data_IF_455633650075
#
_entry.id   IF_455633650075
#
_cell.length_a   1.000
_cell.length_b   1.000
_cell.length_c   1.000
_cell.angle_alpha   90.00
_cell.angle_beta   90.00
_cell.angle_gamma   90.00
#
_symmetry.space_group_name_H-M   'P 1'
#
loop_
_entity.id
_entity.type
_entity.pdbx_description
1 polymer ?
#
# COMPACT_ATOMS: atom_id res chain seq x y z
N UNK A 1 -8.67 13.49 4.84
CA UNK A 1 -10.17 13.36 4.55
C UNK A 1 -10.37 12.39 5.09
N UNK A 2 -12.45 11.66 5.46
CA UNK A 2 -12.43 10.83 5.56
C UNK A 2 -13.49 10.47 3.90
N UNK A 3 -12.56 8.99 3.74
CA UNK A 3 -13.28 8.61 2.64
C UNK A 3 -14.73 8.20 2.37
N UNK A 4 -15.22 8.90 1.42
CA UNK A 4 -17.01 8.88 1.27
C UNK A 4 -17.55 7.90 1.70
N UNK A 5 -18.39 7.24 2.14
CA UNK A 5 -19.33 6.34 2.82
C UNK A 5 -19.49 5.33 2.05
N UNK A 6 -19.18 5.57 0.49
CA UNK A 6 -19.41 4.75 -0.58
C UNK A 6 -18.59 3.58 -0.45
N UNK A 7 -16.99 4.57 -1.11
CA UNK A 7 -15.95 3.37 -1.07
C UNK A 7 -15.67 2.95 0.13
N UNK A 8 -16.29 2.79 1.63
CA UNK A 8 -16.14 1.96 2.57
C UNK A 8 -17.28 0.44 2.44
N UNK A 9 -18.47 1.34 1.43
CA UNK A 9 -19.02 -0.15 1.04
C UNK A 9 -18.39 -0.95 0.22
N UNK A 10 -17.85 -0.71 -0.67
CA UNK A 10 -17.19 -1.32 -1.52
C UNK A 10 -15.91 -2.06 -1.28
N UNK A 11 -15.08 -1.63 -0.26
CA UNK A 11 -14.49 -2.00 0.48
C UNK A 11 -14.66 -2.89 1.70
N UNK A 12 -15.48 -2.96 2.35
CA UNK A 12 -16.02 -3.71 2.98
C UNK A 12 -16.69 -5.09 2.35
N UNK A 13 -17.23 -4.96 1.49
CA UNK A 13 -18.07 -6.07 0.60
C UNK A 13 -16.27 -7.06 -0.37
N UNK A 14 -15.97 -6.19 -0.47
CA UNK A 14 -14.84 -6.96 -1.40
C UNK A 14 -14.07 -7.37 0.03
N UNK A 15 -13.45 -6.82 1.05
CA UNK A 15 -12.80 -7.32 2.15
C UNK A 15 -13.68 -8.85 2.55
N UNK A 16 -14.80 -8.93 2.76
CA UNK A 16 -15.56 -10.07 3.11
C UNK A 16 -15.56 -10.90 2.61
N UNK A 17 -16.06 -10.54 1.07
CA UNK A 17 -16.25 -11.80 -0.03
C UNK A 17 -14.40 -12.39 -0.53
N UNK A 18 -13.65 -11.99 -0.30
CA UNK A 18 -12.06 -12.54 -0.17
C UNK A 18 -12.20 -13.30 1.27
N UNK A 19 -12.36 -13.09 2.29
CA UNK A 19 -12.72 -13.54 3.57
C UNK A 19 -13.53 -14.92 3.20
N UNK A 20 -14.26 -15.08 3.16
CA UNK A 20 -15.34 -15.84 2.98
C UNK A 20 -15.00 -17.06 1.90
N UNK A 21 -14.26 -16.11 0.96
CA UNK A 21 -13.73 -17.35 -0.60
C UNK A 21 -12.51 -17.95 -0.43
N UNK A 22 -11.64 -17.42 0.60
CA UNK A 22 -10.33 -17.74 0.75
C UNK A 22 -10.39 -18.60 1.54
N UNK A 23 -11.62 -19.01 3.03
CA UNK A 23 -12.02 -19.80 3.67
C UNK A 23 -12.55 -21.11 3.23
N UNK A 24 -12.94 -21.42 2.02
CA UNK A 24 -13.49 -22.33 1.66
C UNK A 24 -11.96 -23.37 1.50
N UNK A 25 -12.40 -24.87 1.17
CA UNK A 25 -11.94 -25.36 0.87
C UNK A 25 -10.90 -25.63 -0.25
N UNK A 26 -9.57 -25.79 -0.59
CA UNK A 26 -9.49 -25.96 -2.15
C UNK A 26 -8.89 -24.44 -3.16
N UNK A 27 -9.23 -23.47 -1.44
CA UNK A 27 -9.35 -21.77 -1.94
C UNK A 27 -7.60 -21.67 -1.88
N UNK A 28 -6.90 -20.06 -2.12
CA UNK A 28 -5.57 -19.32 -1.24
C UNK A 28 -5.98 -19.11 -0.50
N UNK A 29 -5.02 -19.40 0.94
CA UNK A 29 -4.94 -18.75 2.36
C UNK A 29 -4.74 -17.29 2.21
N UNK A 30 -5.83 -16.90 2.75
CA UNK A 30 -5.53 -15.26 3.01
C UNK A 30 -5.25 -14.94 4.15
N UNK A 31 -4.28 -13.98 4.44
CA UNK A 31 -3.64 -13.38 5.44
C UNK A 31 -3.69 -11.64 5.05
N UNK A 32 -4.70 -10.68 5.44
CA UNK A 32 -5.32 -10.09 5.16
C UNK A 32 -4.57 -8.46 6.41
N UNK A 33 -4.07 -7.43 6.09
CA UNK A 33 -3.79 -5.92 6.73
C UNK A 33 -4.47 -5.18 6.43
N UNK A 34 -6.25 -4.53 6.92
CA UNK A 34 -6.84 -3.63 6.57
C UNK A 34 -5.95 -2.22 7.07
N UNK A 35 -4.89 -1.46 6.03
CA UNK A 35 -4.20 0.09 6.46
C UNK A 35 -5.24 0.54 7.26
N UNK A 36 -4.88 1.81 8.21
CA UNK A 36 -5.78 2.93 8.47
C UNK A 36 -5.69 3.66 7.93
N UNK A 37 -6.00 4.92 7.06
CA UNK A 37 -5.73 6.37 6.63
C UNK A 37 -4.82 7.17 7.00
N UNK A 38 -4.36 6.97 8.17
CA UNK A 38 -2.49 7.02 8.32
C UNK A 38 -1.40 6.43 8.26
N UNK A 39 -1.60 4.97 7.38
CA UNK A 39 -0.69 4.10 7.19
C UNK A 39 -0.44 4.43 5.58
N UNK A 40 -1.50 4.67 5.06
CA UNK A 40 -1.32 4.61 3.52
C UNK A 40 -0.68 5.47 3.14
N UNK A 41 -0.38 5.56 1.40
CA UNK A 41 0.44 7.03 0.71
C UNK A 41 1.66 6.16 0.23
N UNK A 42 2.63 7.30 -0.63
CA UNK A 42 3.57 7.13 -1.01
C UNK A 42 4.32 6.59 -0.39
N UNK A 43 4.89 6.88 0.83
CA UNK A 43 6.28 7.09 2.13
C UNK A 43 6.85 5.29 2.28
N UNK A 44 7.93 5.36 2.50
CA UNK A 44 8.50 4.07 2.61
C UNK A 44 7.71 3.40 3.44
N UNK A 45 6.94 3.38 4.47
CA UNK A 45 6.95 2.67 5.61
C UNK A 45 5.45 3.20 5.63
N UNK A 46 4.94 3.37 4.46
CA UNK A 46 3.30 3.53 4.25
C UNK A 46 2.57 2.16 3.33
N UNK A 47 1.46 1.93 3.54
CA UNK A 47 0.99 0.94 2.34
C UNK A 47 0.35 1.75 0.92
N UNK A 48 0.81 1.16 -0.09
CA UNK A 48 0.10 1.48 -1.78
C UNK A 48 -1.39 1.54 -1.99
N UNK A 49 -1.84 0.55 -0.95
CA UNK A 49 -3.80 0.45 -1.50
C UNK A 49 -3.98 0.25 0.19
N UNK A 50 -5.49 0.15 -0.19
CA UNK A 50 -6.52 0.48 0.73
C UNK A 50 -6.42 -1.32 1.26
N UNK A 51 -6.60 -2.11 0.65
CA UNK A 51 -6.34 -3.67 1.19
C UNK A 51 -5.01 -4.39 0.74
N UNK A 52 -4.31 -4.72 2.00
CA UNK A 52 -3.00 -5.39 1.74
C UNK A 52 -3.07 -6.82 2.59
N UNK A 53 -2.87 -7.85 1.41
CA UNK A 53 -2.72 -9.49 1.91
C UNK A 53 -1.80 -9.89 1.38
N UNK A 54 -1.45 -11.40 1.82
CA UNK A 54 -0.89 -12.55 1.09
C UNK A 54 -2.08 -13.57 1.10
N UNK A 55 -1.38 -13.97 -0.38
CA UNK A 55 -2.17 -15.41 -0.74
C UNK A 55 -1.10 -16.50 -0.14
N UNK A 56 -1.68 -17.82 0.38
CA UNK A 56 -0.95 -18.44 0.43
C UNK A 56 0.51 -18.61 0.72
N UNK A 57 1.04 -17.39 1.24
CA UNK A 57 2.70 -16.90 1.97
C UNK A 57 3.46 -16.25 1.07
N UNK A 58 3.17 -16.39 -0.03
CA UNK A 58 3.93 -16.03 -1.45
C UNK A 58 3.00 -15.09 -2.41
N UNK A 59 2.14 -14.74 -2.38
CA UNK A 59 1.65 -13.72 -3.49
C UNK A 59 1.40 -12.24 -2.64
N UNK A 60 1.68 -10.89 -3.05
CA UNK A 60 1.01 -9.99 -2.16
C UNK A 60 -0.11 -9.82 -3.21
N UNK A 61 -1.04 -9.61 -2.17
CA UNK A 61 -2.16 -8.71 -2.54
C UNK A 61 -2.18 -7.32 -2.18
N UNK A 62 -2.33 -6.66 -3.43
CA UNK A 62 -2.37 -4.74 -3.13
C UNK A 62 -3.35 -4.47 -3.53
N UNK A 63 -4.38 -3.91 -3.35
CA UNK A 63 -5.32 -3.30 -3.79
C UNK A 63 -5.60 -1.70 -3.82
N UNK A 64 -5.96 -1.29 -4.40
CA UNK A 64 -6.74 0.73 -4.05
C UNK A 64 -8.15 0.54 -4.61
N UNK A 65 -8.70 0.35 -3.44
CA UNK A 65 -10.67 0.60 -3.96
C UNK A 65 -11.09 1.42 -4.02
N UNK A 66 -11.96 1.63 -4.92
CA UNK A 66 -12.91 3.32 -5.61
C UNK A 66 -14.59 2.36 -5.73
N UNK A 67 -15.11 3.22 -5.74
CA UNK A 67 -16.79 3.54 -5.91
C UNK A 67 -16.53 3.95 -7.12
N UNK A 68 -17.50 2.61 -8.62
CA UNK A 68 -17.75 3.38 -9.88
C UNK A 68 -19.13 3.93 -8.96
N UNK A 69 -19.40 4.99 -10.18
CA UNK A 69 -20.80 5.51 -9.86
C UNK A 69 -21.33 4.78 -11.52
N UNK A 70 -22.01 4.18 -11.71
CA UNK A 70 -22.54 3.23 -12.23
C UNK A 70 -23.18 3.93 -13.21
N UNK A 71 -23.85 5.12 -13.07
CA UNK A 71 -24.79 6.13 -13.93
C UNK A 71 -23.52 6.83 -14.82
N UNK A 72 -22.39 7.07 -14.67
CA UNK A 72 -21.67 8.13 -14.90
C UNK A 72 -20.34 7.51 -15.05
N UNK A 73 -20.38 6.27 -14.73
CA UNK A 73 -18.67 5.52 -15.06
C UNK A 73 -18.19 6.45 -14.43
N UNK A 74 -17.77 6.87 -13.63
CA UNK A 74 -16.62 7.86 -13.09
C UNK A 74 -16.10 7.17 -11.57
N UNK A 75 -14.69 6.87 -11.15
CA UNK A 75 -14.14 6.64 -10.32
C UNK A 75 -14.81 7.72 -9.52
N UNK A 76 -15.25 7.48 -8.28
CA UNK A 76 -15.79 8.42 -7.36
C UNK A 76 -14.43 8.60 -6.16
N UNK A 77 -14.05 9.79 -5.78
CA UNK A 77 -12.86 10.02 -4.89
C UNK A 77 -11.34 9.64 -5.49
N UNK A 78 -10.98 9.79 -6.75
CA UNK A 78 -10.15 9.39 -7.90
C UNK A 78 -9.35 10.53 -7.25
N UNK A 79 -7.81 10.45 -6.95
CA UNK A 79 -6.94 11.43 -6.79
C UNK A 79 -5.77 11.02 -7.44
N UNK A 80 -5.45 11.66 -8.45
CA UNK A 80 -4.54 11.85 -9.64
C UNK A 80 -3.18 11.78 -9.41
N UNK A 81 -2.85 12.22 -7.87
CA UNK A 81 -1.64 12.16 -7.02
C UNK A 81 -0.95 10.64 -6.91
N UNK A 82 -2.26 10.02 -6.03
CA UNK A 82 -2.26 8.31 -5.80
C UNK A 82 -2.04 7.65 -6.87
N UNK A 83 -2.87 8.10 -8.02
CA UNK A 83 -2.68 7.35 -8.90
C UNK A 83 -1.24 7.30 -9.43
N UNK A 84 -0.48 8.61 -9.55
CA UNK A 84 0.62 8.53 -9.86
C UNK A 84 1.56 8.27 -9.28
N UNK A 85 1.42 8.10 -8.07
CA UNK A 85 2.61 6.91 -7.18
C UNK A 85 2.17 5.46 -7.45
N UNK A 86 1.00 5.40 -7.66
CA UNK A 86 0.42 4.27 -8.53
C UNK A 86 0.86 3.66 -9.15
N UNK A 87 1.20 4.45 -10.38
CA UNK A 87 1.89 3.92 -11.59
C UNK A 87 3.34 3.96 -11.33
N UNK A 88 3.90 4.54 -10.59
CA UNK A 88 5.75 4.15 -9.81
C UNK A 88 5.72 2.89 -9.46
N UNK A 89 4.72 2.55 -8.35
CA UNK A 89 4.88 0.88 -7.76
C UNK A 89 4.95 0.24 -9.20
N UNK A 90 3.68 -0.14 -10.21
CA UNK A 90 3.38 -0.58 -11.12
C UNK A 90 4.35 -1.03 -12.17
N UNK A 91 5.52 0.55 -12.49
CA UNK A 91 6.70 0.66 -13.43
C UNK A 91 7.46 -0.58 -12.29
N UNK A 92 7.66 -0.37 -10.90
CA UNK A 92 8.76 -0.86 -10.15
C UNK A 92 8.30 -2.44 -10.32
N UNK A 93 7.32 -3.22 -11.01
CA UNK A 93 7.07 -4.42 -10.70
C UNK A 93 6.25 -4.74 -9.35
N UNK A 94 5.43 -3.89 -9.29
CA UNK A 94 5.04 -4.09 -7.83
C UNK A 94 3.22 -4.35 -8.17
N UNK A 95 2.75 -5.38 -7.76
CA UNK A 95 1.59 -5.88 -8.33
C UNK A 95 0.09 -5.07 -7.87
N UNK A 96 0.09 -3.62 -7.67
CA UNK A 96 -0.90 -2.86 -7.27
C UNK A 96 -1.94 -2.82 -8.11
N UNK A 97 -3.29 -3.15 -7.58
CA UNK A 97 -4.12 -3.05 -8.77
C UNK A 97 -5.65 -2.04 -7.92
N UNK A 98 -6.08 -1.50 -8.97
CA UNK A 98 -7.33 -0.91 -8.77
C UNK A 98 -8.14 -1.72 -8.92
N UNK A 99 -9.59 -1.90 -7.72
CA UNK A 99 -10.39 -2.64 -7.74
C UNK A 99 -11.70 -1.68 -7.28
N UNK A 100 -13.06 -1.56 -8.22
CA UNK A 100 -14.36 -1.12 -7.59
C UNK A 100 -15.25 -2.19 -8.62
N UNK A 101 -16.53 -1.49 -8.09
CA UNK A 101 -17.76 -2.29 -8.56
C UNK A 101 -18.39 -2.31 -9.92
N UNK A 102 -18.63 -3.44 -10.07
CA UNK A 102 -19.27 -3.69 -11.68
C UNK A 102 -20.67 -2.59 -11.87
N UNK A 103 -21.27 -3.10 -10.86
CA UNK A 103 -22.68 -3.01 -10.74
C UNK A 103 -22.80 -2.04 -9.64
N UNK A 104 -23.84 -1.38 -9.72
CA UNK A 104 -24.38 -0.27 -8.45
C UNK A 104 -24.87 -1.00 -7.16
N UNK A 105 -24.94 -2.23 -7.13
CA UNK A 105 -25.50 -2.80 -5.87
C UNK A 105 -24.81 -4.65 -6.18
N UNK A 106 -23.61 -4.59 -5.22
CA UNK A 106 -22.72 -5.78 -4.91
C UNK A 106 -23.80 -6.92 -4.55
N UNK A 107 -23.50 -7.99 -4.76
CA UNK A 107 -24.38 -9.38 -4.20
C UNK A 107 -23.91 -9.45 -2.98
N UNK A 108 -23.18 -9.06 -2.23
CA UNK A 108 -22.81 -8.88 -0.54
C UNK A 108 -23.86 -8.22 -0.23
N UNK A 109 -24.46 -7.18 -0.63
CA UNK A 109 -25.59 -6.54 -0.60
C UNK A 109 -26.87 -6.74 -0.84
N UNK A 110 -27.37 -7.71 -1.65
CA UNK A 110 -28.36 -7.80 -2.11
C UNK A 110 -29.36 -8.60 -0.61
N UNK A 111 -30.86 -8.48 -0.82
CA UNK A 111 -31.56 -9.36 0.17
C UNK A 111 -32.58 -10.16 0.23
N UNK A 112 -32.78 -11.28 0.20
CA UNK A 112 -31.99 -12.30 0.33
C UNK A 112 -30.94 -12.82 0.03
N UNK A 113 -29.95 -12.86 0.44
CA UNK A 113 -28.60 -13.01 -0.41
C UNK A 113 -28.30 -14.80 -0.51
N UNK A 114 -27.80 -15.46 -1.69
CA UNK A 114 -27.68 -16.67 -1.89
C UNK A 114 -26.12 -16.97 -0.78
N UNK A 115 -26.22 -17.42 0.49
CA UNK A 115 -25.19 -17.73 1.29
C UNK A 115 -24.13 -18.68 1.27
N UNK A 116 -24.26 -19.45 -0.60
CA UNK A 116 -23.59 -20.82 -0.88
C UNK A 116 -22.41 -19.53 -1.99
N UNK A 117 -23.00 -19.06 -2.84
CA UNK A 117 -22.48 -18.03 -3.98
C UNK A 117 -22.41 -16.83 -3.81
N UNK A 118 -22.39 -15.88 -2.62
CA UNK A 118 -22.47 -14.45 -2.54
C UNK A 118 -21.02 -14.38 -2.65
N UNK A 119 -20.01 -14.89 -2.00
CA UNK A 119 -18.54 -14.52 -2.18
C UNK A 119 -17.90 -14.19 -3.57
N UNK A 120 -18.45 -15.55 -4.23
CA UNK A 120 -17.90 -15.77 -5.61
C UNK A 120 -18.41 -15.03 -6.78
N UNK A 121 -19.97 -14.50 -6.51
CA UNK A 121 -20.62 -13.58 -7.34
C UNK A 121 -20.07 -11.74 -6.69
N UNK A 122 -20.14 -11.56 -5.78
CA UNK A 122 -19.44 -10.55 -5.06
C UNK A 122 -17.68 -10.25 -5.84
N UNK A 123 -16.77 -11.04 -5.73
CA UNK A 123 -15.90 -11.06 -6.27
C UNK A 123 -15.85 -11.18 -8.10
N UNK A 124 -16.89 -11.82 -8.63
CA UNK A 124 -16.90 -11.59 -10.04
C UNK A 124 -17.58 -10.28 -10.51
N UNK A 125 -18.42 -9.46 -9.39
CA UNK A 125 -18.65 -8.03 -9.62
C UNK A 125 -17.93 -7.19 -9.35
N UNK A 126 -16.50 -7.52 -9.05
CA UNK A 126 -15.74 -6.37 -8.73
C UNK A 126 -14.78 -6.23 -9.58
N UNK A 127 -14.41 -5.36 -10.52
CA UNK A 127 -13.15 -5.41 -11.55
C UNK A 127 -12.02 -4.81 -11.10
N UNK A 128 -11.08 -5.00 -11.78
CA UNK A 128 -9.77 -5.50 -11.16
C UNK A 128 -8.63 -5.09 -12.46
N UNK A 129 -8.18 -3.95 -12.60
CA UNK A 129 -6.82 -3.57 -13.53
C UNK A 129 -5.57 -2.96 -12.84
N UNK A 130 -4.70 -3.28 -13.37
CA UNK A 130 -3.17 -2.30 -13.01
C UNK A 130 -3.56 -0.70 -13.74
N UNK A 131 -2.72 0.26 -12.81
CA UNK A 131 -2.81 1.37 -12.89
C UNK A 131 -3.08 1.94 -14.55
N UNK A 132 -1.86 1.16 -15.23
CA UNK A 132 -1.42 1.67 -16.38
C UNK A 132 -2.89 1.34 -17.72
N UNK A 133 -3.76 0.35 -17.05
CA UNK A 133 -4.79 0.13 -18.00
C UNK A 133 -5.71 0.82 -17.36
N UNK A 134 -5.82 1.75 -15.93
CA UNK A 134 -6.78 2.62 -16.30
C UNK A 134 -6.74 3.94 -16.72
N UNK A 135 -7.80 4.32 -17.73
CA UNK A 135 -7.68 5.68 -18.25
C UNK A 135 -8.06 6.73 -17.26
N UNK A 136 -7.40 6.77 -16.20
CA UNK A 136 -8.11 8.01 -15.29
C UNK A 136 -8.86 7.35 -14.65
N UNK A 137 -9.69 8.69 -14.45
CA UNK A 137 -11.28 8.63 -13.67
C UNK A 137 -12.36 7.54 -14.17
N UNK A 138 -12.17 7.66 -15.48
CA UNK A 138 -13.18 6.82 -16.22
C UNK A 138 -12.89 5.66 -16.87
N UNK A 139 -12.92 4.35 -16.32
CA UNK A 139 -12.31 3.12 -16.39
C UNK A 139 -13.16 2.70 -17.56
N UNK A 140 -11.85 1.88 -18.82
CA UNK A 140 -12.36 0.67 -19.56
C UNK A 140 -12.98 -0.17 -19.40
N UNK A 141 -14.29 -0.43 -18.53
CA UNK A 141 -15.06 -1.74 -17.39
C UNK A 141 -15.42 -2.95 -18.54
N UNK A 142 -15.46 -3.06 -19.22
CA UNK A 142 -15.72 -4.40 -20.91
C UNK A 142 -13.94 -4.56 -20.36
N UNK A 143 -12.93 -4.21 -20.54
CA UNK A 143 -11.44 -4.62 -20.97
C UNK A 143 -11.34 -4.86 -20.18
N UNK A 144 -11.73 -4.59 -18.49
CA UNK A 144 -11.10 -5.28 -17.22
C UNK A 144 -11.73 -6.07 -16.73
N UNK A 145 -10.57 -7.25 -16.15
CA UNK A 145 -11.27 -8.62 -15.73
C UNK A 145 -11.88 -8.13 -14.29
N UNK A 146 -12.09 -9.43 -13.73
CA UNK A 146 -12.86 -9.61 -12.12
C UNK A 146 -12.01 -10.04 -11.37
N UNK A 147 -11.80 -9.44 -9.85
CA UNK A 147 -10.93 -10.16 -8.97
C UNK A 147 -11.39 -11.40 -8.73
N UNK A 148 -12.36 -12.07 -8.92
CA UNK A 148 -12.30 -13.08 -8.89
C UNK A 148 -11.19 -14.08 -10.39
N UNK A 149 -11.64 -13.74 -11.45
CA UNK A 149 -11.06 -14.23 -12.43
C UNK A 149 -8.97 -14.24 -12.19
N UNK A 150 -8.62 -13.10 -11.40
CA UNK A 150 -7.38 -13.16 -11.10
C UNK A 150 -7.04 -13.86 -10.12
N UNK A 151 -8.14 -13.98 -8.72
CA UNK A 151 -7.56 -15.03 -7.89
C UNK A 151 -7.57 -16.75 -8.48
N UNK A 152 -8.46 -16.59 -9.65
CA UNK A 152 -8.38 -18.04 -10.11
C UNK A 152 -7.10 -18.62 -10.87
N UNK A 153 -6.63 -17.26 -11.68
CA UNK A 153 -4.92 -17.50 -12.01
C UNK A 153 -3.80 -17.77 -11.37
N UNK A 154 -4.28 -17.34 -10.32
CA UNK A 154 -2.86 -17.42 -9.46
C UNK A 154 -2.65 -18.53 -8.66
N UNK A 155 -3.57 -19.64 -8.50
CA UNK A 155 -3.56 -20.93 -8.96
C UNK A 155 -2.32 -21.82 -10.11
N UNK A 156 -0.89 -21.96 -9.13
CA UNK A 156 -0.02 -22.49 -9.74
C UNK A 156 1.30 -21.37 -10.28
N UNK A 157 1.47 -20.43 -9.87
CA UNK A 157 2.83 -19.68 -9.98
C UNK A 157 3.81 -19.46 -9.02
N UNK A 158 4.96 -19.79 -9.41
CA UNK A 158 5.84 -19.68 -8.23
C UNK A 158 6.29 -18.54 -7.79
N UNK A 159 5.26 -18.08 -6.80
CA UNK A 159 5.27 -16.76 -6.33
C UNK A 159 6.05 -16.63 -5.11
N UNK A 160 6.64 -18.17 -4.56
CA UNK A 160 7.54 -18.55 -3.30
C UNK A 160 8.50 -17.98 -4.25
N UNK A 161 9.25 -17.73 -5.15
CA UNK A 161 10.54 -17.69 -5.51
C UNK A 161 11.02 -16.32 -5.03
N UNK A 162 9.70 -15.34 -5.40
CA UNK A 162 9.97 -13.83 -4.53
C UNK A 162 10.39 -13.78 -2.93
N UNK A 163 9.34 -14.46 -2.75
CA UNK A 163 9.94 -14.37 -0.62
C UNK A 163 10.40 -15.29 -0.32
N UNK A 164 10.90 -16.50 -0.69
CA UNK A 164 11.67 -17.44 -0.15
C UNK A 164 13.22 -17.07 0.57
N UNK A 165 14.03 -16.09 0.15
CA UNK A 165 15.04 -15.73 0.66
C UNK A 165 14.50 -14.20 1.79
N UNK A 166 13.72 -13.37 1.73
CA UNK A 166 12.86 -12.94 2.39
C UNK A 166 11.97 -12.90 3.67
N UNK A 167 12.03 -14.08 3.41
CA UNK A 167 10.28 -14.84 4.23
C UNK A 167 10.79 -14.66 5.70
N UNK A 168 11.84 -14.96 6.02
CA UNK A 168 12.15 -14.60 7.18
C UNK A 168 12.54 -13.32 7.47
N UNK A 169 12.09 -12.18 7.39
CA UNK A 169 12.10 -10.99 7.61
C UNK A 169 10.09 -10.55 7.39
N UNK A 170 10.02 -10.79 5.95
CA UNK A 170 8.31 -11.05 6.27
C UNK A 170 7.28 -11.73 6.98
N UNK A 171 7.39 -11.23 8.07
CA UNK A 171 5.87 -12.21 9.09
C UNK A 171 4.53 -12.43 8.77
N UNK A 172 4.28 -11.53 8.13
CA UNK A 172 2.85 -11.05 7.45
C UNK A 172 3.02 -9.91 6.47
N UNK A 173 1.30 -9.35 6.05
CA UNK A 173 0.78 -8.47 5.37
C UNK A 173 1.22 -7.20 5.84
N UNK A 174 1.68 -7.06 7.15
CA UNK A 174 2.01 -5.52 8.14
C UNK A 174 3.46 -5.25 7.78
N UNK A 175 3.87 -6.31 6.90
CA UNK A 175 5.82 -6.09 6.55
C UNK A 175 5.29 -5.51 4.95
N UNK A 176 4.59 -5.56 4.47
CA UNK A 176 4.41 -5.46 3.16
C UNK A 176 4.12 -4.05 2.82
N UNK A 177 4.92 -2.49 4.17
CA UNK A 177 5.43 -1.41 3.35
C UNK A 177 6.23 -1.06 1.97
N UNK A 178 5.87 0.09 1.77
CA UNK A 178 6.21 0.19 -0.09
C UNK A 178 7.96 0.14 0.35
N UNK A 179 8.28 -0.11 1.26
CA UNK A 179 10.01 -0.13 1.08
C UNK A 179 10.25 -1.19 1.06
N UNK A 180 9.58 -2.14 1.43
CA UNK A 180 9.97 -3.89 1.40
C UNK A 180 9.67 -4.20 0.05
N UNK A 181 8.70 -3.69 -0.56
CA UNK A 181 7.68 -4.36 -1.74
C UNK A 181 8.66 -3.93 -3.04
N UNK A 182 9.47 -2.70 -2.79
CA UNK A 182 10.40 -2.52 -3.56
C UNK A 182 11.20 -3.08 -3.95
N UNK A 183 11.93 -3.49 -2.66
CA UNK A 183 13.17 -4.73 -2.44
C UNK A 183 12.32 -5.87 -3.21
N UNK A 184 11.22 -5.94 -2.83
CA UNK A 184 10.96 -7.57 -3.46
C UNK A 184 10.95 -7.60 -5.10
N UNK A 185 10.27 -6.78 -5.58
CA UNK A 185 9.50 -6.42 -6.81
C UNK A 185 10.58 -5.76 -7.64
N UNK A 186 11.56 -4.70 -7.05
CA UNK A 186 12.03 -3.59 -7.81
C UNK A 186 13.38 -4.40 -8.11
N UNK A 187 14.29 -4.68 -6.91
CA UNK A 187 15.30 -5.63 -7.22
C UNK A 187 15.70 -7.11 -7.86
N UNK A 188 16.06 -7.72 -8.76
CA UNK A 188 16.33 -8.80 -9.29
C UNK A 188 16.24 -9.67 -8.40
N UNK A 189 15.44 -10.99 -8.68
CA UNK A 189 15.92 -11.88 -7.33
C UNK A 189 17.34 -12.63 -7.57
N UNK A 190 18.28 -12.15 -8.74
CA UNK A 190 19.70 -12.97 -8.59
C UNK A 190 20.82 -11.96 -7.89
N UNK A 191 20.19 -10.72 -7.72
CA UNK A 191 20.96 -9.56 -6.42
C UNK A 191 20.74 -9.96 -5.02
N UNK A 192 19.02 -9.95 -5.02
CA UNK A 192 18.72 -10.47 -3.97
C UNK A 192 19.20 -12.17 -3.34
N UNK A 193 19.73 -13.09 -3.99
CA UNK A 193 20.24 -13.96 -4.29
C UNK A 193 21.91 -13.72 -4.24
N UNK A 194 22.24 -12.95 -4.44
CA UNK A 194 23.41 -13.02 -3.89
C UNK A 194 24.26 -12.35 -2.86
N UNK A 195 23.17 -11.98 -2.52
CA UNK A 195 23.45 -10.91 -0.61
C UNK A 195 23.95 -12.02 0.59
N UNK A 196 24.96 -11.35 1.47
CA UNK A 196 25.15 -12.50 2.62
C UNK A 196 23.83 -12.44 3.67
N UNK A 197 23.46 -13.09 4.35
CA UNK A 197 22.55 -12.43 5.78
C UNK A 197 22.57 -11.24 6.37
N UNK A 198 23.56 -11.51 6.61
CA UNK A 198 24.06 -9.52 7.52
C UNK A 198 23.70 -8.62 7.00
N UNK A 199 23.99 -8.41 5.22
CA UNK A 199 23.67 -7.56 4.42
C UNK A 199 21.78 -7.07 4.66
N UNK A 200 21.39 -8.62 4.10
CA UNK A 200 20.19 -8.48 3.60
C UNK A 200 19.17 -7.83 5.32
N UNK A 201 19.82 -8.55 6.64
CA UNK A 201 19.06 -8.45 7.79
C UNK A 201 19.39 -6.53 7.76
N UNK A 202 20.33 -6.09 7.32
CA UNK A 202 20.39 -4.53 7.40
C UNK A 202 19.75 -3.80 6.12
N UNK A 203 20.01 -4.05 5.37
CA UNK A 203 19.12 -3.45 4.00
C UNK A 203 16.92 -3.54 4.59
N UNK A 204 17.06 -4.84 5.05
CA UNK A 204 15.47 -4.75 5.76
C UNK A 204 15.04 -3.96 7.11
N UNK A 205 16.14 -4.17 7.42
CA UNK A 205 16.15 -2.79 8.81
C UNK A 205 16.46 -1.63 8.27
N UNK A 206 16.84 -1.15 7.56
CA UNK A 206 16.42 0.48 6.89
C UNK A 206 15.38 0.49 6.61
N UNK A 207 14.61 -0.30 5.71
CA UNK A 207 13.38 0.10 4.36
C UNK A 207 12.46 -0.03 5.53
N UNK A 208 12.60 -0.76 6.91
CA UNK A 208 11.38 -0.97 7.70
C UNK A 208 11.14 0.30 8.73
N UNK A 209 12.79 0.65 9.28
CA UNK A 209 12.83 1.92 10.56
C UNK A 209 12.29 3.04 9.74
N UNK A 210 12.81 3.45 8.24
CA UNK A 210 12.86 4.69 7.91
C UNK A 210 11.73 5.50 7.22
N UNK A 211 11.24 5.80 7.27
CA UNK A 211 9.85 7.02 6.83
C UNK A 211 10.72 7.72 5.06
N UNK A 212 12.10 7.33 4.93
CA UNK A 212 12.63 8.40 3.69
C UNK A 212 13.75 8.14 3.66
N UNK A 213 14.63 7.60 2.57
CA UNK A 213 16.15 7.72 1.93
C UNK A 213 16.78 9.30 1.75
N UNK A 214 17.35 9.06 3.05
CA UNK A 214 18.37 10.02 3.37
C UNK A 214 19.99 10.18 2.13
N UNK A 215 20.49 10.45 1.43
CA UNK A 215 21.50 10.78 0.94
C UNK A 215 22.10 9.60 1.56
N UNK A 216 22.89 9.32 2.24
CA UNK A 216 23.77 8.20 3.02
C UNK A 216 23.04 6.63 3.11
N UNK A 217 21.68 6.93 3.56
CA UNK A 217 20.92 5.24 3.10
C UNK A 217 21.58 4.55 1.14
N UNK A 218 21.10 5.74 0.39
CA UNK A 218 20.99 5.80 -0.92
C UNK A 218 23.09 5.09 -0.99
N UNK A 219 23.59 5.59 -0.55
CA UNK A 219 25.18 5.09 -0.49
C UNK A 219 25.03 4.08 -0.41
N UNK A 220 24.49 3.82 1.67
CA UNK A 220 25.05 2.37 1.58
C UNK A 220 23.73 0.98 0.73
N UNK A 221 23.15 1.45 0.03
CA UNK A 221 22.04 0.81 -0.69
C UNK A 221 22.91 0.78 -1.76
N UNK A 222 23.64 1.79 -2.36
CA UNK A 222 24.20 1.42 -3.45
C UNK A 222 26.21 0.26 -3.51
N UNK A 223 26.58 0.04 -2.07
CA UNK A 223 27.72 -0.54 -1.61
C UNK A 223 27.07 -1.64 -1.87
N UNK A 224 25.73 -2.19 -1.63
CA UNK A 224 25.25 -3.61 -2.08
C UNK A 224 25.06 -4.47 -2.65
N UNK A 225 23.81 -3.42 -3.38
CA UNK A 225 23.18 -3.78 -4.62
C UNK A 225 23.78 -3.02 -5.69
N UNK A 226 25.25 -2.46 -6.13
CA UNK A 226 25.63 -2.11 -7.20
C UNK A 226 24.56 -0.80 -7.66
N UNK A 227 24.58 -0.84 -9.06
CA UNK A 227 23.48 -0.70 -10.24
C UNK A 227 22.07 -0.86 -9.53
N UNK A 228 21.91 -1.67 -9.11
CA UNK A 228 20.15 -1.82 -8.58
C UNK A 228 19.75 -1.32 -7.61
N UNK A 229 20.66 -0.44 -6.54
CA UNK A 229 20.37 0.22 -5.84
C UNK A 229 19.89 1.83 -6.41
N UNK A 230 19.55 1.90 -7.62
CA UNK A 230 18.87 3.01 -8.71
C UNK A 230 17.03 2.71 -8.39
N UNK A 231 16.69 1.89 -8.17
CA UNK A 231 15.52 1.43 -8.11
C UNK A 231 15.20 2.11 -6.50
N UNK A 232 15.85 2.34 -5.78
CA UNK A 232 15.50 2.78 -4.54
C UNK A 232 15.68 4.69 -4.08
N UNK A 233 16.55 4.77 -5.52
CA UNK A 233 16.37 6.54 -5.50
C UNK A 233 15.48 7.13 -6.51
N UNK A 234 15.27 6.17 -7.73
CA UNK A 234 14.14 6.73 -8.77
C UNK A 234 12.77 6.78 -7.51
N UNK A 235 12.83 5.87 -6.63
CA UNK A 235 11.34 5.89 -6.11
C UNK A 235 11.58 7.27 -5.09
N UNK A 236 12.35 7.44 -4.38
CA UNK A 236 12.44 8.56 -3.29
C UNK A 236 12.47 9.94 -4.35
N UNK A 237 12.68 9.91 -4.96
CA UNK A 237 12.70 11.09 -6.21
C UNK A 237 11.20 11.53 -7.06
N UNK A 238 10.62 10.52 -6.96
CA UNK A 238 9.23 10.84 -7.61
C UNK A 238 8.35 11.29 -5.94
N UNK A 239 9.09 10.74 -4.72
CA UNK A 239 7.76 11.78 -3.81
C UNK A 239 8.25 12.65 -3.54
N UNK A 240 6.97 13.98 -3.66
CA UNK A 240 7.28 14.74 -2.69
C UNK A 240 7.51 15.03 -1.99
N UNK A 241 8.70 16.25 -1.54
CA UNK A 241 9.59 16.53 -0.23
C UNK A 241 8.17 17.15 0.58
N UNK A 242 8.46 16.42 2.16
CA UNK A 242 7.53 16.81 2.84
C UNK A 242 8.10 18.13 2.84
N UNK A 243 7.13 19.47 3.11
CA UNK A 243 7.81 20.84 3.24
C UNK A 243 8.73 21.02 4.41
N UNK A 244 9.68 21.41 4.23
CA UNK A 244 11.07 21.64 5.46
C UNK A 244 9.98 22.58 6.94
N UNK A 245 9.50 21.96 7.96
CA UNK A 245 9.00 22.83 8.96
C UNK A 245 9.79 23.94 9.08
N UNK A 246 9.70 25.10 9.19
CA UNK A 246 10.11 26.22 9.64
C UNK A 246 11.24 25.99 10.98
N UNK A 247 12.13 26.30 11.26
CA UNK A 247 12.88 26.29 12.46
C UNK A 247 11.80 26.64 13.35
N UNK A 248 12.12 26.23 14.97
CA UNK A 248 11.23 26.86 15.91
C UNK A 248 11.60 28.08 15.54
N UNK A 249 10.38 29.49 16.07
CA UNK A 249 11.12 30.49 16.57
C UNK A 249 11.44 30.78 17.52
N UNK A 250 13.01 31.01 17.48
CA UNK A 250 13.97 31.36 18.81
C UNK A 250 12.54 32.28 19.79
N UNK A 251 12.12 31.32 21.22
CA UNK A 251 11.71 32.69 21.62
C UNK A 251 12.89 33.70 22.11
N UNK A 252 12.72 34.55 22.06
CA UNK A 252 13.25 36.14 22.35
C UNK A 252 13.76 36.13 24.25
N UNK A 253 14.91 35.66 24.04
CA UNK A 253 15.21 36.19 25.59
C UNK A 253 15.40 37.06 26.30
N UNK A 254 14.05 37.47 26.83
CA UNK A 254 14.21 38.94 27.07
C UNK A 254 13.36 38.98 28.45
N UNK A 255 13.62 38.61 29.84
CA UNK A 255 13.36 38.86 30.72
C UNK A 255 14.28 38.65 31.94
N UNK A 256 15.59 39.22 31.79
CA UNK A 256 15.81 39.31 32.74
C UNK A 256 16.28 40.84 33.61
N UNK A 257 15.67 41.62 34.70
CA UNK A 257 15.61 42.19 35.27
C UNK A 257 14.82 41.89 37.04
N UNK A 258 16.34 42.13 38.06
CA UNK A 258 16.15 41.93 38.69
C UNK A 258 15.53 42.61 39.79
N UNK A 259 14.82 42.63 40.96
CA UNK A 259 14.17 43.78 41.79
C UNK A 259 15.02 44.39 42.51
N UNK A 260 14.45 45.85 43.35
CA UNK A 260 14.84 45.30 44.76
C UNK A 260 13.72 45.51 45.46
N UNK A 261 13.81 45.59 47.01
CA UNK A 261 13.31 45.01 48.48
C UNK A 261 12.42 46.79 48.44
N UNK A 262 11.13 46.93 48.97
CA UNK A 262 11.56 47.86 50.32
C UNK A 262 10.13 47.69 51.03
N UNK A 263 10.75 47.29 52.72
CA UNK A 263 9.54 47.44 53.23
C UNK A 263 9.60 48.32 54.57
N UNK A 264 7.85 48.26 54.57
CA UNK A 264 7.49 49.30 55.67
C UNK A 264 5.95 49.04 55.82
N UNK A 265 5.27 48.15 56.90
CA UNK A 265 4.00 48.57 57.59
C UNK A 265 4.50 50.08 58.50
N UNK A 266 3.28 49.73 59.67
CA UNK A 266 2.19 49.16 59.87
C UNK A 266 0.75 50.19 59.94
N UNK A 267 -0.32 50.10 60.40
CA UNK A 267 -1.50 49.94 61.13
C UNK A 267 -2.44 48.95 60.80
#
# INVERSE_FOLDING_TARGET
>A
MAKSGKENLVQSAITLALQSYCSAPGRPQLRQFPPFANQQGAGMRKYCGDIVGLLDDAQALLLEVKERDCDSNLLREFDDNQFADNLVFEELGVPIAYVYNETATLEYYCWPRDEQTWPETTLRQVKRSPPTQLPGRSPAVSGHGSLLEWLGRQQGEDAAANFGRIHGAISGPDDLRNGMLILLYGVSQNEIAALKPAELKRVVGWLRNNSSLYPHHIQKLQTIFGESAAVFSSFARAQPVPPVAPPPADDDDSQHSAGPYFNSGPV
#
